data_IF_917695207610
#
_entry.id   IF_917695207610
#
_cell.length_a   1.000
_cell.length_b   1.000
_cell.length_c   1.000
_cell.angle_alpha   90.00
_cell.angle_beta   90.00
_cell.angle_gamma   90.00
#
_symmetry.space_group_name_H-M   'P 1'
#
loop_
_entity.id
_entity.type
_entity.pdbx_description
1 polymer ?
#
# COMPACT_ATOMS: atom_id res chain seq x y z
N UNK A 1 37.77 -4.27 -12.62
CA UNK A 1 36.81 -4.48 -12.49
C UNK A 1 35.90 -4.57 -10.92
N UNK A 2 34.19 -4.46 -11.33
CA UNK A 2 33.35 -4.45 -10.75
C UNK A 2 33.29 -2.81 -10.04
N UNK A 3 32.65 -1.99 -10.75
CA UNK A 3 32.10 -0.93 -9.93
C UNK A 3 30.19 -1.60 -9.19
N UNK A 4 30.68 -1.84 -8.25
CA UNK A 4 29.22 -2.22 -7.42
C UNK A 4 28.53 -1.09 -7.40
N UNK A 5 27.82 -0.98 -8.54
CA UNK A 5 26.71 0.25 -8.68
C UNK A 5 25.89 0.36 -7.11
N UNK A 6 26.22 1.05 -6.34
CA UNK A 6 24.99 1.33 -5.20
C UNK A 6 23.81 1.45 -5.91
N UNK A 7 22.61 0.73 -5.46
CA UNK A 7 21.22 1.37 -5.94
C UNK A 7 21.21 2.45 -5.60
N UNK A 8 20.70 3.53 -6.72
CA UNK A 8 20.50 4.53 -6.09
C UNK A 8 19.28 5.11 -5.58
N UNK A 9 19.59 5.35 -4.44
CA UNK A 9 18.87 6.05 -2.95
C UNK A 9 17.52 6.55 -3.92
N UNK A 10 16.48 5.81 -3.72
CA UNK A 10 15.44 6.25 -4.07
C UNK A 10 14.96 7.73 -4.49
N UNK A 11 14.07 7.42 -5.42
CA UNK A 11 13.78 8.89 -6.32
C UNK A 11 12.96 9.47 -5.46
N UNK A 12 12.78 10.94 -4.66
CA UNK A 12 12.22 11.18 -3.74
C UNK A 12 10.54 11.26 -3.77
N UNK A 13 10.01 10.51 -3.09
CA UNK A 13 8.94 10.27 -3.23
C UNK A 13 7.78 11.46 -2.88
N UNK A 14 8.30 12.52 -2.35
CA UNK A 14 7.65 13.74 -2.15
C UNK A 14 6.78 15.04 -3.55
N UNK A 15 7.71 14.33 -4.59
CA UNK A 15 7.12 15.06 -5.76
C UNK A 15 5.82 13.91 -6.51
N UNK A 16 5.67 13.18 -6.06
CA UNK A 16 4.73 12.33 -6.82
C UNK A 16 3.36 11.98 -6.36
N UNK A 17 2.59 12.26 -7.50
CA UNK A 17 1.29 12.10 -7.01
C UNK A 17 0.61 10.62 -6.18
N UNK A 18 -0.60 11.04 -5.93
CA UNK A 18 -1.13 9.47 -5.26
C UNK A 18 -0.79 7.96 -6.47
N UNK A 19 -1.07 8.07 -7.67
CA UNK A 19 -1.47 7.86 -8.78
C UNK A 19 0.13 7.43 -9.45
N UNK A 20 0.97 7.77 -9.17
CA UNK A 20 2.39 7.38 -9.54
C UNK A 20 3.25 6.58 -8.73
N UNK A 21 2.78 6.96 -7.02
CA UNK A 21 3.21 5.96 -5.98
C UNK A 21 2.50 4.78 -6.38
N UNK A 22 1.34 4.62 -6.55
CA UNK A 22 0.50 3.01 -6.75
C UNK A 22 1.45 2.46 -8.22
N UNK A 23 1.34 3.49 -8.91
CA UNK A 23 2.34 2.61 -10.20
C UNK A 23 3.67 1.98 -9.55
N UNK A 24 4.64 2.69 -8.68
CA UNK A 24 5.38 2.66 -8.13
C UNK A 24 5.37 1.02 -7.39
N UNK A 25 4.56 1.23 -6.91
CA UNK A 25 4.26 0.27 -5.66
C UNK A 25 4.16 -1.25 -6.37
N UNK A 26 3.02 -1.05 -7.50
CA UNK A 26 2.37 -2.03 -8.55
C UNK A 26 3.73 -2.56 -9.49
N UNK A 27 4.75 -2.13 -9.99
CA UNK A 27 5.50 -2.34 -10.30
C UNK A 27 6.96 -3.00 -9.72
N UNK A 28 7.16 -2.31 -8.63
CA UNK A 28 8.01 -2.89 -7.57
C UNK A 28 7.66 -4.81 -6.99
N UNK A 29 6.39 -4.79 -7.07
CA UNK A 29 5.31 -5.86 -6.70
C UNK A 29 5.37 -6.91 -7.92
N UNK A 30 5.53 -6.54 -8.97
CA UNK A 30 5.79 -7.26 -10.27
C UNK A 30 6.85 -7.91 -10.42
N UNK A 31 7.70 -7.16 -10.18
CA UNK A 31 9.32 -7.37 -10.62
C UNK A 31 9.49 -8.76 -9.17
N UNK A 32 9.04 -8.06 -7.67
CA UNK A 32 9.24 -9.15 -6.56
C UNK A 32 8.44 -9.92 -7.42
N UNK A 33 7.41 -10.87 -7.80
CA UNK A 33 6.48 -11.83 -7.74
C UNK A 33 7.77 -12.45 -8.75
N UNK A 34 7.52 -12.07 -9.98
CA UNK A 34 8.69 -12.47 -11.09
C UNK A 34 9.84 -13.42 -10.86
N UNK A 35 10.30 -12.43 -9.55
CA UNK A 35 11.82 -13.86 -9.65
C UNK A 35 11.58 -14.96 -9.56
N UNK A 36 10.15 -15.33 -8.50
CA UNK A 36 9.45 -16.92 -8.02
C UNK A 36 10.60 -17.11 -7.40
N UNK A 37 11.39 -16.82 -6.19
CA UNK A 37 12.01 -17.24 -5.32
C UNK A 37 11.20 -17.31 -3.84
N UNK A 38 11.76 -17.83 -2.80
CA UNK A 38 11.07 -18.52 -1.75
C UNK A 38 10.57 -17.16 -0.54
N UNK A 39 12.16 -16.33 -0.86
CA UNK A 39 12.28 -14.55 -0.29
C UNK A 39 11.28 -14.36 -0.66
N UNK A 40 11.00 -14.15 -2.13
CA UNK A 40 10.17 -13.00 -2.68
C UNK A 40 9.05 -13.12 -2.28
N UNK A 41 8.47 -14.45 -2.14
CA UNK A 41 7.42 -14.68 -1.66
C UNK A 41 6.74 -13.85 -0.56
N UNK A 42 8.09 -14.55 0.48
CA UNK A 42 7.55 -14.50 1.94
C UNK A 42 7.69 -12.83 2.07
N UNK A 43 8.84 -11.66 1.52
CA UNK A 43 8.48 -10.74 1.77
C UNK A 43 6.62 -10.10 0.73
N UNK A 44 6.51 -10.29 0.06
CA UNK A 44 5.01 -10.17 -0.53
C UNK A 44 4.32 -10.53 0.33
N UNK A 45 4.26 -11.84 1.26
CA UNK A 45 3.45 -12.21 2.82
C UNK A 45 3.50 -10.49 3.64
N UNK A 46 4.63 -10.19 3.83
CA UNK A 46 5.32 -9.19 4.48
C UNK A 46 4.97 -7.82 3.76
N UNK A 47 4.72 -7.62 2.76
CA UNK A 47 4.26 -6.61 1.77
C UNK A 47 2.32 -6.27 2.18
N UNK A 48 1.79 -7.58 2.23
CA UNK A 48 0.39 -7.85 2.22
C UNK A 48 0.11 -7.44 3.81
N UNK A 49 0.72 -7.75 4.49
CA UNK A 49 0.10 -7.61 5.53
C UNK A 49 0.32 -6.03 6.12
N UNK A 50 1.28 -5.49 5.94
CA UNK A 50 2.26 -4.12 5.85
C UNK A 50 0.80 -3.23 5.15
N UNK A 51 0.29 -3.38 3.85
CA UNK A 51 -0.31 -2.63 3.18
C UNK A 51 -1.76 -2.26 3.93
N UNK A 52 -2.13 -3.47 4.53
CA UNK A 52 -3.57 -3.87 4.98
C UNK A 52 -3.49 -2.74 6.40
N UNK A 53 -2.69 -2.97 7.23
CA UNK A 53 -2.45 -1.61 7.88
C UNK A 53 -2.29 -0.34 7.72
N UNK A 54 -1.71 0.03 6.76
CA UNK A 54 -2.06 1.38 6.15
C UNK A 54 -3.44 1.80 5.41
N UNK A 55 -3.98 0.61 4.64
CA UNK A 55 -4.99 0.90 4.39
C UNK A 55 -6.29 1.12 5.56
N UNK A 56 -6.10 0.42 6.40
CA UNK A 56 -6.78 0.94 7.73
C UNK A 56 -6.74 2.29 8.21
N UNK A 57 -5.12 2.53 8.13
CA UNK A 57 -4.67 4.21 8.44
C UNK A 57 -5.50 4.90 7.71
N UNK A 58 -5.52 5.03 6.38
CA UNK A 58 -5.92 5.48 5.45
C UNK A 58 -7.84 6.00 5.85
N UNK A 59 -8.14 4.70 5.62
CA UNK A 59 -9.38 4.42 6.07
C UNK A 59 -10.20 5.89 6.93
N UNK A 60 -8.75 5.38 8.22
CA UNK A 60 -9.46 6.43 9.51
C UNK A 60 -9.49 7.71 9.48
N UNK A 61 -8.54 8.08 8.28
CA UNK A 61 -7.87 9.54 7.60
C UNK A 61 -9.56 10.58 7.01
N UNK A 62 -9.89 9.35 6.11
CA UNK A 62 -11.35 9.62 5.72
C UNK A 62 -12.36 9.93 6.46
N UNK A 63 -12.26 8.80 7.39
CA UNK A 63 -13.49 9.10 8.22
C UNK A 63 -13.70 10.49 8.90
N UNK A 64 -12.07 10.90 9.56
CA UNK A 64 -11.72 11.56 10.55
C UNK A 64 -12.33 13.29 9.49
N UNK A 65 -11.48 13.15 8.37
CA UNK A 65 -11.83 14.81 7.61
C UNK A 65 -13.19 14.92 6.55
N UNK A 66 -13.77 13.26 6.60
CA UNK A 66 -15.31 13.54 5.91
C UNK A 66 -16.46 12.21 6.94
N UNK A 67 -16.42 11.07 6.33
CA UNK A 67 -17.32 10.46 7.41
C UNK A 67 -17.06 8.64 7.07
N UNK A 68 -17.73 7.50 7.70
CA UNK A 68 -17.70 6.19 7.69
C UNK A 68 -18.56 6.41 6.20
N UNK A 69 -19.39 7.20 6.03
CA UNK A 69 -20.29 6.50 4.67
C UNK A 69 -19.17 6.78 3.47
N UNK A 70 -18.23 8.26 3.63
CA UNK A 70 -17.33 8.17 2.51
C UNK A 70 -16.27 7.15 1.94
N UNK A 71 -15.87 6.75 3.13
CA UNK A 71 -15.07 5.42 3.19
C UNK A 71 -15.84 3.86 2.48
N UNK A 72 -16.71 4.26 3.03
CA UNK A 72 -18.25 2.77 2.19
C UNK A 72 -18.18 2.84 0.97
N UNK A 73 -18.24 4.25 0.16
CA UNK A 73 -18.41 4.44 -0.86
C UNK A 73 -17.32 4.19 -1.53
N UNK A 74 -15.96 4.48 -1.12
CA UNK A 74 -14.77 4.57 -1.77
C UNK A 74 -14.43 2.78 -1.89
N UNK A 75 -14.45 2.07 -0.89
CA UNK A 75 -14.14 0.92 -0.93
C UNK A 75 -15.15 0.06 -1.54
N UNK A 76 -16.20 0.40 -1.93
CA UNK A 76 -17.71 -0.32 -2.09
C UNK A 76 -17.94 -1.49 -1.53
N UNK A 77 -18.68 -0.91 0.12
CA UNK A 77 -18.91 -1.48 1.37
C UNK A 77 -19.95 -1.02 1.83
N UNK A 78 -20.84 -1.73 2.46
CA UNK A 78 -21.69 -0.74 3.68
C UNK A 78 -20.80 -0.29 4.45
N UNK A 79 -21.67 0.97 4.90
CA UNK A 79 -21.09 2.17 6.42
C UNK A 79 -20.96 1.58 7.19
N UNK A 80 -21.95 0.09 7.93
CA UNK A 80 -21.47 -0.52 8.86
C UNK A 80 -20.44 -1.73 8.71
N UNK A 81 -20.14 -2.41 7.72
CA UNK A 81 -19.22 -2.90 7.40
C UNK A 81 -17.96 -2.20 7.12
N UNK A 82 -18.15 -1.25 6.54
CA UNK A 82 -16.60 -0.10 6.80
C UNK A 82 -16.30 0.15 8.26
N UNK A 83 -17.40 0.71 9.11
CA UNK A 83 -16.59 0.97 10.36
C UNK A 83 -16.06 -0.45 11.42
N UNK A 84 -17.17 -1.54 10.94
CA UNK A 84 -16.96 -2.77 11.45
C UNK A 84 -15.43 -3.19 11.39
N UNK A 85 -15.32 -2.91 10.12
CA UNK A 85 -13.40 -3.66 9.76
C UNK A 85 -12.43 -2.37 9.89
N UNK A 86 -12.41 -1.33 9.88
CA UNK A 86 -11.69 -0.69 10.16
C UNK A 86 -11.85 0.57 11.81
N UNK A 87 -12.97 0.49 11.89
CA UNK A 87 -12.62 1.13 13.18
C UNK A 87 -12.07 1.55 14.32
N UNK A 88 -11.43 -0.32 14.60
CA UNK A 88 -10.60 -0.29 15.74
C UNK A 88 -9.58 -0.61 15.39
N UNK A 89 -8.11 -0.51 15.97
CA UNK A 89 -6.65 -0.79 15.86
C UNK A 89 -5.85 -1.86 16.05
#
# INVERSE_FOLDING_TARGET
>A
MADGSAAPDGAPLDGLTEAELGALICRATDELSGRGTREGFAELLRIVAYVGQQVGHAARLVAQSNSWSQVAEISGTSRQAAWERWRST
#
